data_IF_641032913435
#
_entry.id   IF_641032913435
#
_cell.length_a   1.000
_cell.length_b   1.000
_cell.length_c   1.000
_cell.angle_alpha   90.00
_cell.angle_beta   90.00
_cell.angle_gamma   90.00
#
_symmetry.space_group_name_H-M   'P 1'
#
loop_
_entity.id
_entity.type
_entity.pdbx_description
1 polymer ?
#
# COMPACT_ATOMS: atom_id res chain seq x y z
N UNK A 1 0.65 -21.08 -15.40
CA UNK A 1 1.18 -20.25 -15.27
C UNK A 1 0.35 -19.04 -15.33
N UNK A 2 0.38 -18.22 -14.79
CA UNK A 2 -0.95 -17.01 -15.05
C UNK A 2 -0.05 -15.87 -15.44
N UNK A 3 -0.56 -15.42 -16.77
CA UNK A 3 0.17 -13.57 -17.90
C UNK A 3 0.11 -12.59 -16.89
N UNK A 4 0.84 -12.31 -17.08
CA UNK A 4 0.92 -10.61 -16.38
C UNK A 4 0.03 -9.74 -17.36
N UNK A 5 -0.15 -9.63 -18.48
CA UNK A 5 -1.71 -9.02 -19.03
C UNK A 5 -2.74 -9.10 -18.25
N UNK A 6 -2.95 -10.35 -17.92
CA UNK A 6 -4.28 -10.90 -17.04
C UNK A 6 -4.21 -10.43 -15.69
N UNK A 7 -3.37 -10.30 -14.97
CA UNK A 7 -3.02 -9.47 -13.43
C UNK A 7 -3.30 -7.59 -13.86
N UNK A 8 -2.73 -7.61 -15.13
CA UNK A 8 -2.31 -5.51 -15.10
C UNK A 8 -4.38 -5.56 -15.75
N UNK A 9 -4.90 -6.50 -16.65
CA UNK A 9 -6.53 -5.93 -16.49
C UNK A 9 -7.40 -6.11 -15.61
N UNK A 10 -6.96 -6.73 -14.48
CA UNK A 10 -7.72 -6.85 -12.93
C UNK A 10 -7.72 -5.58 -12.42
N UNK A 11 -5.77 -5.79 -12.20
CA UNK A 11 -5.62 -4.13 -11.60
C UNK A 11 -6.17 -2.91 -12.03
N UNK A 12 -6.80 -2.71 -13.34
CA UNK A 12 -6.79 -1.68 -13.68
C UNK A 12 -8.50 -1.57 -13.73
N UNK A 13 -8.96 -2.56 -13.52
CA UNK A 13 -10.57 -3.01 -12.31
C UNK A 13 -10.55 -2.61 -11.12
N UNK A 14 -9.51 -2.50 -10.47
CA UNK A 14 -9.56 -2.09 -8.86
C UNK A 14 -9.44 -3.33 -7.88
N UNK A 15 -8.84 -4.60 -8.90
CA UNK A 15 -8.92 -5.91 -8.19
C UNK A 15 -7.75 -5.96 -6.93
N UNK A 16 -7.77 -5.95 -6.00
CA UNK A 16 -6.68 -5.65 -5.11
C UNK A 16 -6.20 -7.09 -4.55
N UNK A 17 -6.59 -8.35 -5.32
CA UNK A 17 -5.61 -9.54 -5.48
C UNK A 17 -4.51 -9.20 -6.23
N UNK A 18 -5.14 -8.52 -6.95
CA UNK A 18 -4.36 -8.51 -8.29
C UNK A 18 -3.08 -7.66 -7.65
N UNK A 19 -3.44 -6.41 -7.16
CA UNK A 19 -2.65 -5.69 -6.81
C UNK A 19 -1.40 -6.19 -6.45
N UNK A 20 -2.06 -6.69 -4.85
CA UNK A 20 -1.19 -7.36 -4.08
C UNK A 20 -0.40 -8.48 -4.80
N UNK A 21 -0.43 -9.57 -5.77
CA UNK A 21 -0.32 -10.23 -6.61
C UNK A 21 1.36 -9.38 -7.34
N UNK A 22 0.76 -8.53 -8.03
CA UNK A 22 1.71 -7.36 -8.58
C UNK A 22 3.16 -7.18 -8.15
N UNK A 23 2.80 -6.75 -6.37
CA UNK A 23 3.50 -6.21 -5.63
C UNK A 23 4.37 -7.23 -5.16
N UNK A 24 3.73 -8.80 -4.86
CA UNK A 24 4.76 -9.77 -4.80
C UNK A 24 5.39 -10.04 -6.12
N UNK A 25 5.48 -10.32 -7.09
CA UNK A 25 6.59 -10.29 -8.17
C UNK A 25 7.44 -9.46 -8.27
N UNK A 26 7.10 -7.91 -7.86
CA UNK A 26 7.77 -7.05 -7.63
C UNK A 26 8.95 -6.89 -6.49
N UNK A 27 8.27 -7.74 -4.96
CA UNK A 27 8.95 -8.12 -3.94
C UNK A 27 10.27 -8.83 -4.26
N UNK A 28 9.65 -10.19 -5.10
CA UNK A 28 10.49 -11.34 -5.08
C UNK A 28 11.64 -11.44 -6.27
N UNK A 29 11.90 -10.09 -7.19
CA UNK A 29 12.50 -9.45 -8.35
C UNK A 29 12.57 -10.18 -9.80
N UNK A 30 10.96 -10.91 -9.52
CA UNK A 30 10.54 -11.71 -10.56
C UNK A 30 10.42 -10.60 -12.02
N UNK A 31 11.31 -10.85 -13.24
CA UNK A 31 11.26 -10.19 -14.67
C UNK A 31 9.51 -9.81 -14.91
N UNK A 32 8.71 -10.67 -14.33
CA UNK A 32 6.64 -10.39 -14.49
C UNK A 32 6.56 -9.21 -14.00
N UNK A 33 7.12 -8.71 -12.81
CA UNK A 33 6.93 -7.64 -11.95
C UNK A 33 7.75 -6.43 -12.85
N UNK A 34 8.04 -6.52 -13.40
CA UNK A 34 9.11 -5.48 -14.28
C UNK A 34 8.26 -5.26 -15.61
N UNK A 35 7.77 -6.31 -16.54
CA UNK A 35 6.89 -6.37 -17.69
C UNK A 35 5.80 -5.67 -16.85
N UNK A 36 5.04 -5.98 -15.90
CA UNK A 36 3.99 -5.09 -15.47
C UNK A 36 4.04 -3.82 -15.23
N UNK A 37 4.96 -3.74 -14.71
CA UNK A 37 5.17 -1.67 -14.33
C UNK A 37 5.14 -1.01 -15.77
N UNK A 38 5.92 -1.50 -16.74
CA UNK A 38 6.09 -0.62 -18.00
C UNK A 38 5.05 -1.24 -18.93
N UNK A 39 4.28 -1.82 -18.60
CA UNK A 39 2.59 -1.78 -19.00
C UNK A 39 1.83 -0.77 -18.66
N UNK A 40 1.80 -0.34 -17.09
CA UNK A 40 0.99 0.72 -16.20
C UNK A 40 1.68 2.12 -15.93
N UNK A 41 2.72 2.01 -16.44
CA UNK A 41 3.86 3.14 -16.10
C UNK A 41 3.41 4.67 -16.78
N UNK A 42 2.79 4.54 -17.77
CA UNK A 42 2.25 5.19 -18.62
C UNK A 42 0.61 6.00 -17.74
N UNK A 43 0.27 5.55 -17.33
CA UNK A 43 -1.45 5.63 -16.17
C UNK A 43 -1.31 5.73 -14.73
N UNK A 44 0.47 5.96 -14.12
CA UNK A 44 0.62 6.67 -13.17
C UNK A 44 0.44 8.23 -13.18
N UNK A 45 0.58 8.68 -11.55
CA UNK A 45 1.10 10.21 -11.14
C UNK A 45 -0.57 10.84 -11.26
N UNK A 46 -1.78 9.69 -11.19
CA UNK A 46 -2.99 10.56 -10.72
C UNK A 46 -3.63 10.69 -9.33
N UNK A 47 -2.54 10.28 -7.98
CA UNK A 47 -2.86 9.71 -7.01
C UNK A 47 -1.91 11.03 -6.44
N UNK A 48 -2.82 11.57 -5.36
CA UNK A 48 -1.34 12.34 -4.04
C UNK A 48 -1.17 11.25 -3.00
N UNK A 49 -0.04 11.78 -3.10
CA UNK A 49 0.87 10.75 -2.39
C UNK A 49 1.54 11.40 -1.19
N UNK A 50 1.32 10.90 0.31
CA UNK A 50 1.98 11.30 1.54
C UNK A 50 2.95 10.12 2.01
N UNK A 51 3.74 10.87 2.71
CA UNK A 51 4.80 9.63 3.67
C UNK A 51 4.43 10.67 5.01
N UNK A 52 4.42 9.48 5.79
CA UNK A 52 4.38 9.74 7.28
C UNK A 52 5.50 8.94 7.72
N UNK A 53 5.93 9.78 8.90
CA UNK A 53 7.55 8.92 9.58
C UNK A 53 7.55 9.85 10.48
N UNK A 54 8.31 8.46 12.15
CA UNK A 54 8.18 9.31 12.88
C UNK A 54 8.54 8.53 14.24
N UNK A 55 8.81 8.38 15.28
CA UNK A 55 9.54 7.40 15.96
C UNK A 55 8.33 6.21 16.24
N UNK A 56 8.89 5.23 17.18
CA UNK A 56 8.26 4.69 17.35
C UNK A 56 7.29 4.62 18.37
N UNK A 57 5.36 4.61 18.75
CA UNK A 57 4.36 5.09 19.57
C UNK A 57 4.41 6.15 19.48
N UNK A 58 4.69 7.34 18.74
CA UNK A 58 4.65 8.61 18.62
C UNK A 58 2.83 8.99 18.10
N UNK A 59 1.90 7.70 17.82
CA UNK A 59 0.75 7.66 17.67
C UNK A 59 0.71 7.52 15.78
N UNK A 60 1.60 7.52 14.80
CA UNK A 60 1.72 7.37 13.66
C UNK A 60 0.11 6.83 12.88
N UNK A 61 0.14 5.34 13.66
CA UNK A 61 -0.79 4.40 12.94
C UNK A 61 -2.18 4.65 13.34
N UNK A 62 -2.76 5.75 14.20
CA UNK A 62 -3.44 6.95 15.11
C UNK A 62 -3.81 7.18 14.03
N UNK A 63 -3.05 8.37 13.71
CA UNK A 63 -3.12 9.57 12.48
C UNK A 63 -3.46 9.05 11.27
N UNK A 64 -2.39 8.31 10.99
CA UNK A 64 -2.87 7.11 9.44
C UNK A 64 -4.40 6.47 9.54
N UNK A 65 -4.96 5.84 10.54
CA UNK A 65 -6.68 5.25 10.86
C UNK A 65 -7.29 6.85 10.11
N UNK A 66 -7.41 7.73 11.30
CA UNK A 66 -8.29 8.89 11.37
C UNK A 66 -7.95 9.70 9.33
N UNK A 67 -6.83 9.67 8.98
CA UNK A 67 -6.55 10.35 8.18
C UNK A 67 -7.04 9.36 6.66
N UNK A 68 -6.85 8.45 6.52
CA UNK A 68 -8.42 6.77 5.77
C UNK A 68 -9.80 7.28 6.17
N UNK A 69 -9.87 7.44 7.55
CA UNK A 69 -11.36 7.77 7.61
C UNK A 69 -11.63 9.02 7.14
N UNK A 70 -11.53 9.86 6.97
CA UNK A 70 -11.62 11.24 6.72
C UNK A 70 -11.48 10.94 5.19
N UNK A 71 -10.80 10.53 4.36
CA UNK A 71 -10.75 10.68 3.18
C UNK A 71 -11.69 9.43 2.36
N UNK A 72 -12.29 8.55 3.19
CA UNK A 72 -13.40 7.58 2.54
C UNK A 72 -14.47 8.08 3.34
N UNK A 73 -14.77 9.10 4.02
CA UNK A 73 -16.14 10.02 4.23
C UNK A 73 -16.35 11.15 2.85
N UNK A 74 -14.95 11.24 2.26
CA UNK A 74 -14.72 12.21 1.61
C UNK A 74 -15.06 11.39 -0.16
N UNK A 75 -15.54 10.10 0.17
CA UNK A 75 -15.46 8.96 -1.20
C UNK A 75 -14.16 8.70 -1.75
N UNK A 76 -12.97 9.31 -1.34
CA UNK A 76 -11.34 8.74 -1.85
C UNK A 76 -10.94 7.56 -2.04
N UNK A 77 -10.45 6.77 -2.75
CA UNK A 77 -9.73 5.63 -2.77
C UNK A 77 -8.85 5.84 -2.15
N UNK A 78 -8.21 5.15 -1.04
CA UNK A 78 -7.31 4.55 -0.25
C UNK A 78 -6.01 4.15 -0.22
N UNK A 79 -5.40 4.23 -0.90
CA UNK A 79 -3.72 3.30 -0.46
C UNK A 79 -3.42 3.47 0.48
N UNK A 80 -2.62 1.85 1.30
CA UNK A 80 -1.54 2.36 2.09
C UNK A 80 -0.67 1.20 1.98
N UNK A 81 0.73 1.55 1.91
CA UNK A 81 1.88 1.04 1.58
C UNK A 81 2.80 1.12 3.18
N UNK A 82 2.88 0.21 4.07
CA UNK A 82 3.74 0.43 5.09
C UNK A 82 4.86 -0.57 5.12
N UNK A 83 6.16 0.27 5.41
CA UNK A 83 7.46 0.17 5.37
C UNK A 83 7.92 -0.39 6.95
N UNK A 84 7.93 -1.11 7.46
CA UNK A 84 8.34 -1.70 8.56
C UNK A 84 9.64 -2.03 8.64
N UNK A 85 10.83 -1.29 9.19
CA UNK A 85 12.68 -1.85 9.69
C UNK A 85 12.03 -3.05 10.11
N UNK A 86 12.99 -4.14 10.04
CA UNK A 86 13.09 -5.38 10.48
C UNK A 86 13.40 -5.15 11.88
N UNK A 87 12.43 -5.65 13.01
CA UNK A 87 13.07 -5.13 14.50
C UNK A 87 13.81 -6.21 14.82
N UNK A 88 15.10 -6.33 15.72
CA UNK A 88 15.87 -7.26 15.58
C UNK A 88 15.32 -7.75 17.39
N UNK A 89 14.29 -6.97 17.92
CA UNK A 89 13.53 -7.54 19.31
C UNK A 89 12.80 -8.28 19.27
N UNK A 90 12.24 -8.56 18.36
CA UNK A 90 10.25 -8.93 18.58
C UNK A 90 9.99 -10.28 17.46
N UNK A 91 11.33 -10.71 16.71
CA UNK A 91 10.96 -12.34 16.02
C UNK A 91 10.15 -12.08 14.75
N UNK A 92 9.32 -10.52 14.71
CA UNK A 92 7.91 -10.55 14.01
C UNK A 92 7.56 -9.22 13.80
N UNK A 93 7.72 -8.28 12.92
CA UNK A 93 7.32 -6.70 12.48
C UNK A 93 5.72 -6.95 11.85
N UNK A 94 5.04 -7.75 12.00
CA UNK A 94 3.98 -8.41 11.16
C UNK A 94 2.49 -7.90 12.23
N UNK A 95 2.35 -7.56 12.97
CA UNK A 95 1.24 -7.54 14.21
C UNK A 95 0.98 -6.25 14.33
N UNK A 96 1.82 -5.36 14.78
CA UNK A 96 1.58 -3.91 15.52
C UNK A 96 0.52 -2.99 15.29
N UNK A 97 1.25 -2.86 13.46
CA UNK A 97 -0.01 -1.95 12.64
C UNK A 97 -0.56 -2.76 11.98
N UNK A 98 -0.98 -3.42 11.86
CA UNK A 98 -2.01 -4.21 11.14
C UNK A 98 -3.03 -4.34 11.90
N UNK A 99 -3.18 -4.92 13.44
CA UNK A 99 -3.92 -5.10 14.29
C UNK A 99 -5.02 -3.62 14.57
N UNK A 100 -4.15 -2.47 14.42
CA UNK A 100 -4.62 -0.88 14.73
C UNK A 100 -6.02 -0.58 13.36
N UNK A 101 -5.16 -1.06 12.29
CA UNK A 101 -5.87 -0.62 10.98
C UNK A 101 -7.00 -1.44 10.46
N UNK A 102 -7.49 -2.32 11.42
CA UNK A 102 -9.06 -3.52 10.99
C UNK A 102 -10.00 -3.18 10.79
N UNK A 103 -9.88 -1.75 11.44
CA UNK A 103 -11.36 -1.30 10.79
C UNK A 103 -11.99 -1.16 9.14
N UNK A 104 -10.70 -0.32 8.75
CA UNK A 104 -10.55 -0.36 7.13
C UNK A 104 -10.14 -1.55 6.24
N UNK A 105 -9.89 -2.46 7.28
CA UNK A 105 -9.10 -3.91 6.11
C UNK A 105 -10.20 -3.85 5.26
N UNK A 106 -11.68 -4.31 5.37
CA UNK A 106 -12.96 -4.82 5.18
C UNK A 106 -13.71 -4.02 3.65
N UNK A 107 -12.94 -2.32 4.21
CA UNK A 107 -13.98 -1.34 2.85
C UNK A 107 -13.04 -1.58 1.56
N UNK A 108 -14.10 -1.57 0.94
CA UNK A 108 -13.92 -1.91 -0.57
C UNK A 108 -12.66 -0.68 -1.11
N UNK A 109 -12.99 0.41 -0.72
CA UNK A 109 -12.13 1.90 -0.55
C UNK A 109 -10.68 1.60 -0.74
N UNK A 110 -10.32 0.90 0.47
CA UNK A 110 -9.04 0.77 1.06
C UNK A 110 -8.07 -0.48 0.76
N UNK A 111 -6.81 0.15 0.16
CA UNK A 111 -6.03 -1.22 0.65
C UNK A 111 -4.78 -1.18 1.33
N UNK A 112 -4.61 -1.80 1.71
CA UNK A 112 -3.42 -2.23 2.55
C UNK A 112 -2.16 -3.12 2.76
N UNK A 113 -0.87 -2.50 2.42
CA UNK A 113 -0.15 -3.51 1.97
C UNK A 113 1.10 -3.74 3.24
N UNK A 114 1.37 -4.11 3.84
CA UNK A 114 2.34 -4.18 4.27
C UNK A 114 4.01 -4.72 3.70
N UNK A 115 4.84 -3.76 3.56
CA UNK A 115 6.38 -4.13 3.14
C UNK A 115 7.44 -4.76 3.71
N UNK A 116 8.77 -5.62 3.63
CA UNK A 116 9.49 -6.23 4.75
C UNK A 116 10.54 -5.36 3.84
N UNK A 117 11.77 -4.50 4.89
CA UNK A 117 13.03 -4.15 4.33
C UNK A 117 13.65 -5.59 4.45
N UNK A 118 13.89 -5.88 3.10
CA UNK A 118 14.98 -6.80 3.15
C UNK A 118 16.63 -6.18 2.83
N UNK A 119 17.38 -5.94 4.54
CA UNK A 119 18.57 -6.13 4.43
C UNK A 119 19.01 -4.47 4.14
N UNK A 120 19.19 -3.62 5.00
CA UNK A 120 19.83 -2.30 5.30
C UNK A 120 19.79 -1.72 6.51
N UNK A 121 21.01 -2.34 7.27
CA UNK A 121 21.19 -1.83 8.79
C UNK A 121 21.15 -0.30 8.75
N UNK A 122 20.06 0.40 9.35
CA UNK A 122 19.90 1.46 9.66
C UNK A 122 19.23 2.38 9.08
N UNK A 123 17.70 2.51 9.09
CA UNK A 123 17.12 3.81 9.86
C UNK A 123 15.54 3.13 10.80
N UNK A 124 15.89 3.47 11.98
CA UNK A 124 14.31 3.42 12.90
C UNK A 124 12.99 4.12 12.60
N UNK A 125 12.90 4.11 11.05
CA UNK A 125 12.05 5.05 10.92
C UNK A 125 10.85 4.16 10.09
N UNK A 126 9.68 4.16 10.74
CA UNK A 126 8.49 3.49 9.80
C UNK A 126 7.64 4.56 8.82
N UNK A 127 7.65 4.00 7.45
CA UNK A 127 7.19 4.90 6.59
C UNK A 127 5.86 3.88 6.23
N UNK A 128 4.72 4.93 6.33
CA UNK A 128 3.54 4.67 6.06
C UNK A 128 3.20 5.68 4.36
N UNK A 129 3.09 5.38 3.31
CA UNK A 129 2.51 5.73 2.03
C UNK A 129 1.13 5.66 2.07
N UNK A 130 0.61 6.35 1.69
CA UNK A 130 -1.04 7.28 1.87
C UNK A 130 -1.06 7.13 0.15
N UNK A 131 -1.64 6.76 -0.55
CA UNK A 131 -2.32 7.45 -1.61
C UNK A 131 -3.67 7.16 -2.24
N UNK A 132 -4.22 8.92 -2.36
CA UNK A 132 -5.65 9.48 -2.38
C UNK A 132 -6.02 9.61 -4.00
N UNK A 133 -6.85 8.31 -4.30
CA UNK A 133 -7.24 8.93 -6.06
C UNK A 133 -8.37 9.97 -6.10
N UNK A 134 -8.19 11.32 -6.43
CA UNK A 134 -8.78 12.68 -7.20
C UNK A 134 -10.16 12.11 -7.67
N UNK A 135 -10.04 11.11 -8.95
CA UNK A 135 -10.69 10.94 -9.94
C UNK A 135 -12.32 10.12 -9.59
N UNK A 136 -12.79 10.06 -8.55
CA UNK A 136 -13.78 9.76 -7.81
C UNK A 136 -15.20 9.83 -8.43
N UNK A 137 -15.35 11.28 -8.97
CA UNK A 137 -16.43 12.29 -9.03
C UNK A 137 -16.84 12.26 -10.24
N UNK A 138 -16.24 12.07 -11.79
CA UNK A 138 -16.32 12.28 -13.26
C UNK A 138 -17.37 11.69 -13.48
N UNK A 139 -17.35 10.20 -13.15
CA UNK A 139 -18.62 9.39 -14.35
C UNK A 139 -20.82 9.32 -13.55
N UNK A 140 -20.85 10.85 -13.82
CA UNK A 140 -22.25 10.62 -13.97
C UNK A 140 -22.52 10.89 -15.42
#
# INVERSE_FOLDING_TARGET
>A
MRDVRGLVARLRRGDKRAAARLITLLESRDPRGREAIAEIYGEAGGSHVIGITGSPGVGKSTLIERLITELRIRGRKVGVITVDPTSPYSGGAFLGDRVRMQSHTTDPGVFIRSLATRGSPGSGEEHAHLEADHRAEETG
#
